data_IF_710956917492
#
_entry.id   IF_710956917492
#
_cell.length_a   1.000
_cell.length_b   1.000
_cell.length_c   1.000
_cell.angle_alpha   90.00
_cell.angle_beta   90.00
_cell.angle_gamma   90.00
#
_symmetry.space_group_name_H-M   'P 1'
#
loop_
_entity.id
_entity.type
_entity.pdbx_description
1 polymer ?
#
# COMPACT_ATOMS: atom_id res chain seq x y z
N UNK A 1 62.16 27.94 -46.25
CA UNK A 1 61.44 27.21 -47.03
C UNK A 1 61.62 25.73 -46.89
N UNK A 2 60.86 24.91 -46.53
CA UNK A 2 59.32 24.77 -46.00
C UNK A 2 59.20 23.39 -44.81
N UNK A 3 58.48 23.19 -44.28
CA UNK A 3 57.38 23.69 -43.65
C UNK A 3 56.43 22.18 -43.79
N UNK A 4 55.98 21.60 -42.54
CA UNK A 4 55.01 21.04 -41.82
C UNK A 4 55.71 19.72 -42.04
N UNK A 5 54.60 18.75 -41.34
CA UNK A 5 53.23 18.23 -40.52
C UNK A 5 53.00 17.19 -40.37
N UNK A 6 53.11 16.73 -39.15
CA UNK A 6 51.96 16.36 -38.37
C UNK A 6 52.10 15.01 -37.77
N UNK A 7 52.31 15.14 -36.55
CA UNK A 7 51.63 14.08 -35.59
C UNK A 7 49.41 14.32 -35.41
N UNK A 8 48.95 13.47 -35.83
CA UNK A 8 48.64 12.67 -34.84
C UNK A 8 48.00 11.85 -34.93
N UNK A 9 47.47 10.54 -34.24
CA UNK A 9 46.89 9.27 -34.10
C UNK A 9 46.81 8.25 -33.38
N UNK A 10 47.41 8.46 -31.97
CA UNK A 10 46.62 7.57 -30.80
C UNK A 10 45.44 7.95 -30.58
N UNK A 11 44.66 7.75 -31.49
CA UNK A 11 43.02 7.32 -30.94
C UNK A 11 43.02 6.70 -29.52
N UNK A 12 43.01 7.33 -28.85
CA UNK A 12 42.72 6.78 -27.14
C UNK A 12 40.93 6.83 -27.89
N UNK A 13 40.88 5.23 -27.63
CA UNK A 13 39.54 4.82 -27.92
C UNK A 13 38.90 5.18 -26.48
N UNK A 14 38.28 6.37 -26.62
CA UNK A 14 37.73 6.62 -25.38
C UNK A 14 36.92 5.30 -24.33
N UNK A 15 37.07 4.66 -23.61
CA UNK A 15 36.44 4.48 -22.54
C UNK A 15 35.12 4.80 -22.00
N UNK A 16 34.61 5.66 -23.12
CA UNK A 16 33.28 6.44 -22.72
C UNK A 16 32.25 5.43 -22.23
N UNK A 17 32.25 5.18 -21.12
CA UNK A 17 31.58 4.49 -19.98
C UNK A 17 30.23 3.93 -20.84
N UNK A 18 30.65 2.35 -20.98
CA UNK A 18 29.94 1.54 -21.00
C UNK A 18 28.25 1.14 -20.51
N UNK A 19 28.31 1.84 -19.19
CA UNK A 19 27.44 1.48 -17.94
C UNK A 19 25.96 1.20 -18.53
N UNK A 20 26.06 2.35 -19.72
CA UNK A 20 24.65 2.29 -20.23
C UNK A 20 24.13 1.13 -21.45
N UNK A 21 25.37 0.57 -21.77
CA UNK A 21 25.22 -0.53 -22.53
C UNK A 21 25.03 -2.00 -21.54
N UNK A 22 25.13 -2.37 -20.82
CA UNK A 22 24.68 -3.37 -19.91
C UNK A 22 22.99 -3.85 -19.83
N UNK A 23 22.60 -5.02 -20.21
CA UNK A 23 21.84 -5.46 -20.38
C UNK A 23 21.29 -5.38 -19.15
N UNK A 24 22.14 -5.80 -17.81
CA UNK A 24 21.50 -5.80 -16.67
C UNK A 24 21.77 -4.14 -15.70
N UNK A 25 22.20 -2.95 -16.05
CA UNK A 25 22.08 -2.13 -15.97
C UNK A 25 20.89 -1.33 -16.38
N UNK A 26 20.36 -2.04 -17.41
CA UNK A 26 19.16 -0.95 -18.27
C UNK A 26 17.80 -2.02 -17.42
N UNK A 27 18.36 -2.85 -17.08
CA UNK A 27 16.98 -3.71 -16.63
C UNK A 27 16.64 -3.38 -14.97
N UNK A 28 17.50 -3.02 -14.11
CA UNK A 28 17.70 -2.57 -12.76
C UNK A 28 17.14 -1.25 -12.88
N UNK A 29 17.71 -0.34 -13.76
CA UNK A 29 17.37 1.36 -14.01
C UNK A 29 15.62 1.26 -14.86
N UNK A 30 15.24 0.37 -15.47
CA UNK A 30 14.17 0.51 -16.06
C UNK A 30 13.07 0.07 -14.55
N UNK A 31 13.55 -1.37 -13.65
CA UNK A 31 12.60 -1.37 -12.73
C UNK A 31 12.53 -0.80 -11.76
N UNK A 32 13.70 -0.32 -11.48
CA UNK A 32 13.60 1.12 -10.30
C UNK A 32 12.78 2.29 -10.80
N UNK A 33 13.02 2.71 -12.38
CA UNK A 33 12.09 3.59 -13.14
C UNK A 33 10.43 3.29 -12.95
N UNK A 34 9.88 1.82 -12.97
CA UNK A 34 8.61 1.55 -13.16
C UNK A 34 7.56 1.25 -11.61
N UNK A 35 8.98 1.17 -10.92
CA UNK A 35 8.39 1.30 -9.06
C UNK A 35 8.40 2.39 -8.55
N UNK A 36 9.30 3.73 -9.04
CA UNK A 36 9.41 4.91 -8.78
C UNK A 36 8.03 5.60 -9.34
N UNK A 37 7.57 4.90 -10.68
CA UNK A 37 6.17 6.01 -11.08
C UNK A 37 5.01 5.00 -10.75
N UNK A 38 4.84 3.83 -10.30
CA UNK A 38 4.12 2.83 -9.68
C UNK A 38 3.38 3.53 -8.17
N UNK A 39 4.74 4.07 -7.11
CA UNK A 39 4.65 5.16 -5.78
C UNK A 39 4.27 6.33 -6.29
N UNK A 40 4.96 6.91 -7.28
CA UNK A 40 4.50 8.29 -7.80
C UNK A 40 3.11 8.36 -7.96
N UNK A 41 2.54 7.14 -8.96
CA UNK A 41 1.10 7.29 -9.06
C UNK A 41 -0.10 7.16 -7.83
N UNK A 42 0.49 6.02 -7.09
CA UNK A 42 -0.25 5.64 -6.31
C UNK A 42 -0.52 7.02 -4.99
N UNK A 43 0.56 7.85 -4.71
CA UNK A 43 1.00 8.80 -4.00
C UNK A 43 0.24 9.71 -4.65
N UNK A 44 -0.06 10.01 -6.13
CA UNK A 44 -1.05 11.38 -6.61
C UNK A 44 -2.26 10.70 -6.09
N UNK A 45 -2.54 9.70 -6.91
CA UNK A 45 -3.79 9.31 -6.38
C UNK A 45 -4.48 9.81 -5.06
N UNK A 46 -3.65 8.99 -4.02
CA UNK A 46 -4.09 9.73 -2.98
C UNK A 46 -4.42 10.33 -1.94
N UNK A 47 -3.22 11.31 -3.15
CA UNK A 47 -3.50 13.00 -2.51
C UNK A 47 -4.23 13.59 -3.16
N UNK A 48 -4.51 13.43 -4.20
CA UNK A 48 -5.60 13.95 -4.89
C UNK A 48 -7.42 13.22 -4.39
N UNK A 49 -7.55 11.94 -4.09
CA UNK A 49 -8.29 11.39 -3.10
C UNK A 49 -8.72 12.49 -1.67
N UNK A 50 -7.32 12.32 -1.12
CA UNK A 50 -7.54 12.90 0.23
C UNK A 50 -7.60 14.52 0.27
N UNK A 51 -7.57 15.42 -0.44
CA UNK A 51 -7.55 17.07 -1.01
C UNK A 51 -9.37 17.17 -1.21
N UNK A 52 -9.92 15.68 -2.23
CA UNK A 52 -11.02 16.29 -2.48
C UNK A 52 -12.09 15.36 -1.26
N UNK A 53 -11.44 14.51 -0.38
CA UNK A 53 -12.59 14.08 0.61
C UNK A 53 -12.44 15.24 1.90
N UNK A 54 -11.39 15.92 2.13
CA UNK A 54 -11.14 16.89 2.62
C UNK A 54 -12.14 18.11 2.24
N UNK A 55 -12.52 18.36 1.15
CA UNK A 55 -13.16 19.51 0.88
C UNK A 55 -14.74 18.99 0.42
N UNK A 56 -14.83 17.46 0.96
CA UNK A 56 -16.92 17.15 1.30
C UNK A 56 -17.07 16.94 2.45
N UNK A 57 -15.77 16.94 3.32
CA UNK A 57 -15.95 16.68 4.98
C UNK A 57 -16.45 15.56 5.20
N UNK A 58 -15.77 14.37 4.46
CA UNK A 58 -15.98 12.68 4.01
C UNK A 58 -14.63 12.46 5.45
N UNK A 59 -15.07 12.24 6.42
CA UNK A 59 -14.50 11.47 7.63
C UNK A 59 -13.51 10.55 6.66
N UNK A 60 -12.11 10.97 6.27
CA UNK A 60 -11.33 9.78 5.52
C UNK A 60 -10.63 9.10 6.27
N UNK A 61 -10.46 7.60 6.77
CA UNK A 61 -9.55 7.57 7.72
C UNK A 61 -10.33 6.45 8.37
N UNK A 62 -10.12 5.73 9.86
CA UNK A 62 -10.30 5.04 10.50
C UNK A 62 -11.00 5.77 11.91
N UNK A 63 -11.07 6.74 11.87
CA UNK A 63 -12.17 7.75 12.77
C UNK A 63 -13.81 7.05 12.43
N UNK A 64 -13.93 6.45 12.20
CA UNK A 64 -15.38 6.08 11.60
C UNK A 64 -15.67 5.29 12.85
N UNK A 65 -14.60 4.16 13.24
CA UNK A 65 -14.48 2.87 14.18
C UNK A 65 -14.83 4.13 15.49
N UNK A 66 -14.49 5.04 15.69
CA UNK A 66 -14.41 5.56 17.28
C UNK A 66 -16.11 6.34 17.14
N UNK A 67 -16.60 6.62 16.03
CA UNK A 67 -18.32 7.19 15.96
C UNK A 67 -19.41 5.95 16.60
N UNK A 68 -20.46 6.06 17.00
CA UNK A 68 -20.94 5.69 17.36
C UNK A 68 -22.43 4.79 16.32
N UNK A 69 -22.66 3.50 16.77
CA UNK A 69 -22.86 2.75 15.45
C UNK A 69 -24.45 2.76 15.38
N UNK A 70 -25.06 3.13 16.71
CA UNK A 70 -26.62 3.50 16.99
C UNK A 70 -27.26 2.27 16.39
N UNK A 71 -26.73 1.55 16.09
CA UNK A 71 -27.75 -0.09 15.87
C UNK A 71 -27.29 -1.13 17.09
N UNK A 72 -28.29 -1.88 17.53
CA UNK A 72 -28.23 -3.12 18.02
C UNK A 72 -27.91 -4.01 17.35
N UNK A 73 -27.00 -5.06 17.98
CA UNK A 73 -26.22 -6.36 17.49
C UNK A 73 -26.96 -7.52 18.03
N UNK A 74 -27.86 -8.07 17.71
CA UNK A 74 -28.44 -9.41 18.41
C UNK A 74 -27.72 -10.42 19.31
N UNK A 75 -28.01 -10.61 20.33
CA UNK A 75 -27.26 -11.47 21.51
C UNK A 75 -26.27 -12.81 20.69
N UNK A 76 -24.84 -12.45 20.39
CA UNK A 76 -24.23 -13.38 19.85
C UNK A 76 -23.03 -13.38 20.86
N UNK A 77 -22.14 -15.00 20.58
CA UNK A 77 -20.96 -14.37 21.61
C UNK A 77 -20.41 -13.17 21.75
N UNK A 78 -19.73 -12.96 20.37
CA UNK A 78 -19.36 -11.62 20.29
C UNK A 78 -19.98 -10.47 21.37
N UNK A 79 -21.02 -10.13 20.86
CA UNK A 79 -22.06 -8.89 21.96
C UNK A 79 -21.73 -9.13 23.05
N UNK A 80 -21.96 -10.34 23.64
CA UNK A 80 -21.99 -10.84 25.01
C UNK A 80 -20.50 -10.61 25.77
N UNK A 81 -19.17 -10.87 25.02
CA UNK A 81 -17.83 -10.80 25.09
C UNK A 81 -17.34 -9.23 25.59
N UNK A 82 -17.93 -8.70 24.39
CA UNK A 82 -17.83 -6.62 24.25
C UNK A 82 -18.13 -6.37 25.18
N UNK A 83 -19.31 -6.50 25.05
CA UNK A 83 -20.28 -5.47 26.26
C UNK A 83 -21.07 -4.61 25.10
N UNK A 84 -21.49 -5.13 23.97
CA UNK A 84 -22.02 -4.47 22.64
C UNK A 84 -23.68 -4.26 22.89
N UNK A 85 -24.04 -2.50 22.96
CA UNK A 85 -25.05 -1.73 22.96
C UNK A 85 -24.89 -1.00 21.95
N UNK A 86 -26.17 -0.39 21.64
CA UNK A 86 -26.65 0.46 20.40
C UNK A 86 -25.77 2.06 20.79
N UNK A 87 -25.10 2.27 21.88
CA UNK A 87 -24.03 3.27 22.15
C UNK A 87 -23.36 2.98 22.15
N UNK A 88 -22.51 2.04 21.42
CA UNK A 88 -21.50 1.56 21.35
C UNK A 88 -20.74 2.01 19.97
N UNK A 89 -19.34 2.17 19.38
CA UNK A 89 -19.28 2.23 18.59
C UNK A 89 -18.72 1.55 17.08
N UNK A 90 -18.83 1.95 16.06
CA UNK A 90 -18.31 0.90 14.70
C UNK A 90 -17.75 0.10 15.27
N UNK A 91 -16.31 0.60 15.74
CA UNK A 91 -15.10 -0.87 16.47
C UNK A 91 -15.29 -1.77 17.02
N UNK A 92 -16.02 -1.28 18.17
CA UNK A 92 -16.66 -3.04 18.89
C UNK A 92 -17.52 -3.50 17.99
N UNK A 93 -18.41 -3.15 17.33
CA UNK A 93 -19.57 -3.57 16.27
C UNK A 93 -18.48 -4.01 15.25
N UNK A 94 -17.58 -3.95 14.98
CA UNK A 94 -16.59 -4.77 14.08
C UNK A 94 -16.04 -6.18 14.79
N UNK A 95 -15.47 -5.58 16.06
CA UNK A 95 -14.69 -6.77 17.00
C UNK A 95 -15.77 -7.48 17.34
N UNK A 96 -17.65 -7.40 17.47
CA UNK A 96 -18.10 -8.32 17.87
C UNK A 96 -18.56 -9.33 16.51
N UNK A 97 -18.37 -9.08 15.31
CA UNK A 97 -18.09 -9.60 14.36
C UNK A 97 -17.01 -10.77 14.11
N UNK A 98 -16.03 -9.90 14.40
CA UNK A 98 -14.47 -10.51 14.67
C UNK A 98 -14.72 -12.39 15.25
N UNK A 99 -15.30 -11.88 16.41
CA UNK A 99 -15.12 -12.75 17.54
C UNK A 99 -15.71 -13.85 17.11
N UNK A 100 -17.31 -13.45 16.62
CA UNK A 100 -18.13 -14.34 16.02
C UNK A 100 -17.75 -15.49 14.87
N UNK A 101 -17.03 -14.84 13.97
CA UNK A 101 -16.85 -15.53 12.61
C UNK A 101 -15.58 -16.63 13.29
N UNK A 102 -14.66 -16.03 14.30
CA UNK A 102 -13.57 -17.08 14.87
C UNK A 102 -13.70 -18.31 15.89
N UNK A 103 -14.59 -17.90 16.90
CA UNK A 103 -15.55 -18.76 17.20
C UNK A 103 -16.41 -20.12 16.53
N UNK A 104 -17.21 -19.45 15.70
CA UNK A 104 -17.89 -19.91 14.68
C UNK A 104 -17.06 -21.02 13.98
N UNK A 105 -15.79 -20.46 13.29
CA UNK A 105 -14.75 -21.53 12.98
C UNK A 105 -13.89 -21.85 13.69
N UNK A 106 -13.78 -22.18 14.72
CA UNK A 106 -12.57 -22.98 15.71
C UNK A 106 -14.15 -24.20 16.47
N UNK A 107 -15.11 -23.68 16.46
CA UNK A 107 -16.20 -25.07 16.38
C UNK A 107 -16.23 -25.57 14.82
N UNK A 108 -16.67 -25.05 14.53
CA UNK A 108 -16.50 -25.71 13.38
C UNK A 108 -15.10 -27.24 12.68
N UNK A 109 -13.77 -26.33 13.37
CA UNK A 109 -12.87 -27.11 13.14
C UNK A 109 -12.70 -28.56 14.24
N UNK A 110 -13.47 -27.63 15.12
CA UNK A 110 -13.30 -29.02 16.40
C UNK A 110 -14.19 -30.03 16.13
N UNK A 111 -15.39 -29.81 15.47
CA UNK A 111 -16.32 -30.53 14.97
C UNK A 111 -16.11 -31.52 14.00
N UNK A 112 -15.58 -30.72 12.70
CA UNK A 112 -15.00 -31.82 11.69
C UNK A 112 -13.79 -32.59 11.81
N UNK A 113 -13.06 -32.47 12.77
CA UNK A 113 -11.76 -33.01 13.44
C UNK A 113 -12.55 -34.23 14.08
N UNK A 114 -13.56 -34.45 14.96
CA UNK A 114 -13.97 -35.58 15.60
C UNK A 114 -14.95 -36.51 14.70
#
# INVERSE_FOLDING_TARGET
>A
MTGGSGSPGQRRRGEGITLFSNPRFRGLAGQLLLVGLIVWLGYAILSNAAVNLEKQHISSGFGFLDNSAGFGIVATLGSWLVGYSEQSTYGEAFLVGLINTLAVAALAIVLATI
#
